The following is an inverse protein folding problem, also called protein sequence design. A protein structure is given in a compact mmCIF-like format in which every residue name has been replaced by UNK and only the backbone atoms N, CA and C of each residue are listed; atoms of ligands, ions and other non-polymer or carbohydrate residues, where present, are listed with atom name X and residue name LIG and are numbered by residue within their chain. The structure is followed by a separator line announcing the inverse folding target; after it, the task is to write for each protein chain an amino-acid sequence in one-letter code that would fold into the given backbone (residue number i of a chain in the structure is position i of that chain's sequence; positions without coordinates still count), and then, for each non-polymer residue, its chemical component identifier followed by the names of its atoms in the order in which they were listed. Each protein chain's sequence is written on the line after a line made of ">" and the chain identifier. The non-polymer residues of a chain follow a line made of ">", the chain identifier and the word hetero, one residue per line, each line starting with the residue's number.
data_IF_830100058105
#
_entry.id   IF_830100058105
#
_cell.length_a   1.000
_cell.length_b   1.000
_cell.length_c   1.000
_cell.angle_alpha   90.00
_cell.angle_beta   90.00
_cell.angle_gamma   90.00
#
_symmetry.space_group_name_H-M   'P 1'
#
loop_
_entity.id
_entity.type
_entity.pdbx_description
1 polymer ?
#
# COMPACT_ATOMS: atom_id res chain seq x y z
N UNK A 1 -18.73 14.74 13.49
CA UNK A 1 -18.49 15.44 12.89
C UNK A 1 -17.43 16.19 12.13
N UNK A 2 -17.44 16.21 11.25
CA UNK A 2 -16.57 16.70 9.93
C UNK A 2 -14.79 16.69 10.58
N UNK A 3 -14.44 17.91 12.04
CA UNK A 3 -13.49 18.03 12.08
C UNK A 3 -12.89 17.09 13.25
N UNK A 4 -13.31 15.73 13.34
CA UNK A 4 -13.16 14.45 14.26
C UNK A 4 -12.72 13.32 12.91
N UNK A 5 -12.82 13.64 11.85
CA UNK A 5 -12.57 12.58 11.06
C UNK A 5 -11.52 12.75 10.23
N UNK A 6 -10.48 11.23 10.07
CA UNK A 6 -9.43 11.74 9.06
C UNK A 6 -9.80 10.99 7.64
N UNK A 7 -9.82 11.62 6.17
CA UNK A 7 -9.52 11.47 5.01
C UNK A 7 -8.54 10.61 4.59
N UNK A 8 -8.16 9.79 4.36
CA UNK A 8 -7.17 8.82 3.36
C UNK A 8 -7.49 8.16 1.92
N UNK A 9 -6.21 9.00 1.59
CA UNK A 9 -7.02 8.81 0.00
C UNK A 9 -5.85 7.86 -0.68
N UNK A 10 -5.90 6.98 -1.28
CA UNK A 10 -4.89 6.05 -2.45
C UNK A 10 -5.10 6.79 -3.81
N UNK A 11 -4.06 7.54 -4.15
CA UNK A 11 -3.59 7.70 -5.91
C UNK A 11 -3.82 6.43 -6.08
N UNK A 12 -4.06 5.92 -7.14
CA UNK A 12 -3.42 4.44 -7.98
C UNK A 12 -3.83 5.18 -9.36
N UNK A 13 -3.06 3.96 -10.63
CA UNK A 13 -3.16 4.40 -12.16
C UNK A 13 -4.44 4.27 -12.45
N UNK A 14 -5.27 3.33 -11.86
CA UNK A 14 -6.67 2.93 -12.27
C UNK A 14 -7.82 4.02 -11.58
N UNK A 15 -7.75 4.65 -10.79
CA UNK A 15 -8.39 5.49 -9.93
C UNK A 15 -7.79 6.02 -8.65
N UNK A 16 -9.20 6.61 -7.59
CA UNK A 16 -8.58 6.91 -6.10
C UNK A 16 -9.76 6.08 -5.04
N UNK A 17 -8.63 5.40 -4.59
CA UNK A 17 -9.48 4.53 -3.17
C UNK A 17 -9.49 5.96 -2.21
N UNK A 18 -10.44 5.91 -1.46
CA UNK A 18 -10.40 6.79 -0.32
C UNK A 18 -10.95 5.91 1.32
N UNK A 19 -11.03 6.15 2.37
CA UNK A 19 -11.65 6.40 3.59
C UNK A 19 -11.77 7.26 4.61
N UNK A 20 -13.16 7.78 4.81
CA UNK A 20 -13.19 8.35 6.11
C UNK A 20 -13.79 7.87 7.19
N UNK A 21 -12.76 7.92 8.08
CA UNK A 21 -12.90 7.26 10.01
C UNK A 21 -13.01 8.32 10.84
N UNK A 22 -13.02 7.73 12.35
CA UNK A 22 -13.36 8.88 13.12
C UNK A 22 -11.86 9.02 14.18
N UNK A 23 -10.97 9.92 13.99
CA UNK A 23 -9.78 10.19 14.28
C UNK A 23 -8.78 9.47 15.44
N UNK A 24 -10.16 9.46 16.48
CA UNK A 24 -9.63 8.65 17.89
C UNK A 24 -10.12 7.54 18.24
N UNK A 25 -11.68 7.27 17.70
CA UNK A 25 -12.39 5.61 17.80
C UNK A 25 -12.01 4.76 16.58
N UNK A 26 -11.44 5.12 15.23
CA UNK A 26 -11.07 5.12 14.39
C UNK A 26 -12.10 3.89 13.72
N UNK A 27 -13.81 4.71 13.79
CA UNK A 27 -14.54 3.83 13.20
C UNK A 27 -14.67 4.14 12.08
N UNK A 28 -14.97 3.50 11.21
CA UNK A 28 -15.36 3.94 9.75
C UNK A 28 -16.54 4.16 9.57
N UNK A 29 -17.00 5.53 8.94
CA UNK A 29 -17.84 5.86 7.74
C UNK A 29 -17.63 5.80 6.88
N UNK A 30 -17.18 5.92 5.58
CA UNK A 30 -16.89 5.44 4.05
C UNK A 30 -16.04 5.28 3.74
N UNK A 31 -16.34 4.15 2.75
CA UNK A 31 -15.26 4.00 1.78
C UNK A 31 -15.92 4.14 0.39
N UNK A 32 -14.81 4.69 -0.29
CA UNK A 32 -15.25 4.33 -1.80
C UNK A 32 -13.78 4.27 -2.43
N UNK A 33 -14.65 4.15 -3.63
CA UNK A 33 -13.36 4.25 -5.34
C UNK A 33 -13.86 4.87 -6.11
N UNK A 34 -13.20 5.94 -7.06
CA UNK A 34 -13.29 6.75 -8.36
C UNK A 34 -12.55 6.41 -9.22
N UNK A 35 -12.79 5.77 -10.17
CA UNK A 35 -12.54 5.65 -11.06
C UNK A 35 -11.40 6.32 -12.17
N UNK A 36 -10.63 5.84 -12.69
CA UNK A 36 -9.85 7.22 -13.62
C UNK A 36 -10.46 8.07 -15.00
N UNK A 37 -11.95 7.03 -15.11
CA UNK A 37 -12.49 7.65 -16.48
C UNK A 37 -13.29 8.86 -15.86
N UNK A 38 -13.55 9.20 -14.26
CA UNK A 38 -14.75 9.97 -13.63
C UNK A 38 -13.83 11.52 -13.30
N UNK A 39 -12.10 11.16 -13.78
CA UNK A 39 -11.53 12.14 -13.37
C UNK A 39 -11.97 13.47 -13.98
N UNK A 40 -11.50 14.66 -12.96
CA UNK A 40 -11.56 16.19 -13.47
C UNK A 40 -9.98 16.51 -13.54
N UNK A 41 -9.48 17.60 -14.21
CA UNK A 41 -8.03 18.09 -14.01
C UNK A 41 -7.97 18.17 -12.55
N UNK A 42 -8.53 18.29 -11.26
CA UNK A 42 -7.95 18.17 -9.88
C UNK A 42 -8.40 17.07 -8.90
N UNK A 43 -8.71 15.88 -9.59
CA UNK A 43 -9.29 14.99 -8.96
C UNK A 43 -9.31 14.20 -7.32
N UNK A 44 -8.44 14.94 -6.77
CA UNK A 44 -7.50 14.51 -5.62
C UNK A 44 -8.51 15.98 -4.73
N UNK A 45 -8.25 17.10 -5.06
CA UNK A 45 -8.61 18.49 -4.45
C UNK A 45 -10.23 18.08 -4.63
N UNK A 46 -10.62 17.61 -5.60
CA UNK A 46 -12.43 17.55 -5.89
C UNK A 46 -12.71 17.00 -4.93
N UNK A 47 -12.33 15.79 -4.88
CA UNK A 47 -12.61 14.55 -3.84
C UNK A 47 -12.40 15.23 -2.32
N UNK A 48 -11.52 16.33 -1.89
CA UNK A 48 -11.54 16.26 -0.73
C UNK A 48 -12.37 17.87 -0.43
N UNK A 49 -13.20 18.52 -1.81
CA UNK A 49 -13.63 19.26 -1.19
C UNK A 49 -15.36 18.77 -1.67
N UNK A 50 -15.47 17.73 -1.57
CA UNK A 50 -16.56 16.96 -1.49
C UNK A 50 -17.11 16.82 -0.15
N UNK A 51 -16.22 16.73 0.77
CA UNK A 51 -16.22 16.26 2.01
C UNK A 51 -16.78 17.23 3.21
N UNK A 52 -17.28 17.45 3.98
CA UNK A 52 -17.91 18.48 5.15
C UNK A 52 -16.60 19.00 5.80
N UNK A 53 -16.28 20.49 5.47
CA UNK A 53 -14.91 20.65 6.30
C UNK A 53 -15.17 21.33 6.98
N UNK A 54 -14.21 21.89 8.29
CA UNK A 54 -12.71 21.01 7.98
C UNK A 54 -12.59 20.32 8.32
N UNK A 55 -11.29 19.30 8.06
CA UNK A 55 -11.18 17.43 8.31
C UNK A 55 -10.44 17.87 9.52
N UNK A 56 -10.25 16.70 10.63
CA UNK A 56 -9.09 16.58 11.30
C UNK A 56 -7.69 16.61 10.55
N UNK A 57 -7.40 15.78 9.60
CA UNK A 57 -6.37 15.10 8.70
C UNK A 57 -6.88 14.67 7.14
N UNK A 58 -5.78 15.04 6.79
CA UNK A 58 -5.86 14.29 5.33
C UNK A 58 -4.80 13.60 4.99
N UNK A 59 -4.56 12.50 4.69
CA UNK A 59 -3.33 11.60 4.32
C UNK A 59 -3.50 11.09 3.03
N UNK A 60 -2.66 11.51 2.46
CA UNK A 60 -2.75 11.23 0.35
C UNK A 60 -1.50 10.48 0.70
N UNK A 61 -1.79 9.11 0.33
CA UNK A 61 -0.57 7.92 -0.34
C UNK A 61 -0.98 7.82 -2.12
N UNK A 62 0.35 8.03 -2.33
CA UNK A 62 0.48 7.32 -3.95
C UNK A 62 1.39 6.08 -4.23
N UNK A 63 0.62 5.24 -4.53
CA UNK A 63 0.84 3.67 -5.54
C UNK A 63 1.56 4.39 -6.89
N UNK A 64 2.82 3.77 -6.88
CA UNK A 64 3.59 4.21 -7.87
C UNK A 64 4.19 2.21 -8.48
N UNK A 65 4.13 2.14 -9.29
CA UNK A 65 4.39 0.91 -9.82
C UNK A 65 5.62 0.41 -10.11
N UNK A 66 6.39 1.58 -10.55
CA UNK A 66 8.08 1.14 -10.43
C UNK A 66 8.60 2.23 -9.38
N UNK A 67 8.97 1.64 -8.06
CA UNK A 67 9.24 1.38 -6.70
C UNK A 67 10.79 0.86 -6.35
N UNK A 68 11.43 1.37 -5.72
CA UNK A 68 12.72 1.00 -5.55
C UNK A 68 12.86 1.51 -3.71
N UNK A 69 12.96 0.76 -2.75
CA UNK A 69 13.71 0.94 -1.22
C UNK A 69 14.96 0.85 -1.00
N UNK A 70 15.74 1.61 -0.60
CA UNK A 70 17.01 1.49 -0.51
C UNK A 70 17.20 2.26 0.88
N UNK A 71 18.36 1.63 1.71
CA UNK A 71 18.81 2.33 3.41
C UNK A 71 19.32 3.76 2.42
N UNK A 72 18.61 4.80 3.39
CA UNK A 72 18.86 6.39 3.51
C UNK A 72 20.55 6.82 2.81
N UNK A 73 21.12 5.81 3.80
CA UNK A 73 22.60 6.47 3.88
C UNK A 73 23.32 6.14 2.39
N UNK A 74 22.53 4.88 1.21
CA UNK A 74 22.88 4.83 0.02
C UNK A 74 22.57 5.75 -1.08
N UNK A 75 21.53 6.61 -0.23
CA UNK A 75 21.18 7.66 -1.31
C UNK A 75 21.70 9.21 -1.51
N UNK A 76 22.18 9.40 -2.61
CA UNK A 76 22.47 10.90 -2.86
C UNK A 76 20.79 11.69 -3.27
N UNK A 77 20.46 12.48 -2.74
CA UNK A 77 19.53 13.36 -3.61
C UNK A 77 19.41 13.52 -4.81
N UNK A 78 21.15 14.35 -5.23
CA UNK A 78 21.50 15.00 -6.02
C UNK A 78 21.90 14.22 -7.48
N UNK A 79 22.13 13.09 -6.85
CA UNK A 79 22.24 11.78 -8.43
C UNK A 79 21.04 10.68 -8.30
N UNK A 80 20.25 10.52 -9.17
CA UNK A 80 19.19 9.74 -9.28
C UNK A 80 19.23 8.91 -10.20
N UNK A 81 20.56 9.00 -11.19
CA UNK A 81 20.78 8.24 -12.40
C UNK A 81 20.86 6.77 -12.20
N UNK A 82 21.14 6.42 -11.15
CA UNK A 82 21.34 5.16 -11.00
C UNK A 82 19.59 4.59 -10.80
N UNK A 83 18.88 5.24 -10.07
CA UNK A 83 17.45 4.73 -10.63
C UNK A 83 16.91 4.31 -11.87
N UNK A 84 17.55 4.55 -12.59
CA UNK A 84 17.10 4.38 -14.02
C UNK A 84 17.71 2.64 -14.54
N UNK A 85 18.41 2.69 -14.12
CA UNK A 85 18.98 1.02 -13.86
C UNK A 85 18.48 -0.14 -13.39
N UNK A 86 17.57 0.48 -12.40
CA UNK A 86 16.91 -0.22 -11.32
C UNK A 86 15.48 0.11 -11.33
N UNK A 87 14.70 0.87 -12.00
CA UNK A 87 13.23 1.05 -12.35
C UNK A 87 13.05 1.13 -14.20
N UNK A 88 14.07 0.90 -14.80
CA UNK A 88 13.59 1.48 -16.76
C UNK A 88 13.72 2.85 -16.91
N UNK A 89 13.49 3.52 -15.53
CA UNK A 89 13.03 5.26 -15.83
C UNK A 89 14.07 5.96 -14.65
N UNK A 90 14.31 7.02 -14.81
CA UNK A 90 14.97 8.09 -13.85
C UNK A 90 13.41 8.41 -12.83
N UNK A 91 13.72 8.21 -11.54
CA UNK A 91 12.97 8.65 -10.52
C UNK A 91 12.31 9.65 -10.57
N UNK A 92 11.49 10.59 -10.34
CA UNK A 92 10.62 11.70 -10.20
C UNK A 92 10.37 11.94 -9.28
N UNK A 93 9.55 10.68 -8.30
CA UNK A 93 9.22 11.08 -6.83
C UNK A 93 10.41 10.22 -5.90
N UNK A 94 10.19 10.58 -4.51
CA UNK A 94 10.80 10.22 -3.54
C UNK A 94 9.90 10.34 -2.48
N UNK A 95 10.07 9.69 -1.17
CA UNK A 95 9.95 9.76 0.01
C UNK A 95 10.90 9.23 0.94
N UNK A 96 10.49 9.43 2.63
CA UNK A 96 11.84 9.11 2.97
C UNK A 96 11.60 8.84 4.39
N UNK A 97 11.28 7.26 4.94
CA UNK A 97 10.84 6.88 6.58
C UNK A 97 12.08 7.52 7.23
N UNK A 98 11.97 8.25 7.96
CA UNK A 98 12.91 8.50 8.72
C UNK A 98 13.44 7.62 9.72
N UNK A 99 12.45 7.28 10.26
CA UNK A 99 12.00 6.45 11.61
C UNK A 99 13.13 5.18 10.95
N UNK A 100 12.80 4.46 10.26
CA UNK A 100 13.75 3.41 9.48
C UNK A 100 15.12 3.53 8.44
N UNK A 101 14.80 4.96 8.41
CA UNK A 101 16.44 4.86 7.70
C UNK A 101 16.27 4.63 6.31
N UNK A 102 15.23 4.56 5.56
CA UNK A 102 15.37 3.94 4.15
C UNK A 102 14.16 5.03 3.36
N UNK A 103 14.67 4.88 2.35
CA UNK A 103 14.16 6.22 1.05
C UNK A 103 13.50 5.19 0.07
N UNK A 104 12.20 5.68 -0.32
CA UNK A 104 11.49 5.13 -1.15
C UNK A 104 11.52 5.91 -2.67
N UNK A 105 12.00 5.36 -4.01
CA UNK A 105 12.32 6.17 -5.14
C UNK A 105 11.32 5.53 -6.06
N UNK A 106 10.38 6.32 -6.40
CA UNK A 106 9.68 5.94 -7.83
C UNK A 106 9.44 6.98 -8.63
N UNK A 107 8.82 5.95 -10.11
CA UNK A 107 9.11 6.53 -11.03
C UNK A 107 7.23 6.73 -11.43
N UNK A 108 6.41 7.98 -11.29
CA UNK A 108 5.25 8.71 -11.89
C UNK A 108 5.27 8.82 -13.38
N UNK A 109 4.68 8.15 -14.49
CA UNK A 109 4.13 8.67 -15.38
C UNK A 109 3.69 10.38 -15.68
N UNK A 110 4.25 10.79 -16.76
CA UNK A 110 4.02 12.33 -16.69
C UNK A 110 3.16 13.02 -16.29
N UNK A 111 1.88 12.44 -16.87
CA UNK A 111 0.35 12.62 -16.36
C UNK A 111 0.11 12.41 -15.29
N UNK A 112 0.37 11.22 -14.72
CA UNK A 112 0.07 11.06 -13.18
C UNK A 112 0.93 11.92 -11.85
N UNK A 113 1.69 12.04 -12.51
CA UNK A 113 2.60 13.18 -11.44
C UNK A 113 2.20 14.33 -11.71
N UNK A 114 1.62 15.05 -12.64
CA UNK A 114 0.68 15.80 -12.88
C UNK A 114 -0.75 15.99 -11.70
N UNK A 115 -1.26 14.87 -12.33
CA UNK A 115 -2.72 14.97 -11.47
C UNK A 115 -2.81 14.52 -10.28
N UNK A 116 -1.51 13.89 -9.57
CA UNK A 116 -1.11 14.16 -8.09
C UNK A 116 -0.44 14.82 -7.40
N UNK A 117 -0.10 15.92 -8.39
CA UNK A 117 0.68 17.33 -7.59
C UNK A 117 -0.74 18.20 -7.51
N UNK A 118 -1.42 17.92 -7.90
CA UNK A 118 -3.31 19.17 -7.92
C UNK A 118 -3.70 19.62 -6.83
N UNK A 119 -2.96 19.08 -5.30
CA UNK A 119 -3.34 19.30 -4.32
C UNK A 119 -2.24 19.86 -3.34
N UNK A 120 -2.42 20.46 -2.26
CA UNK A 120 -1.23 21.03 -1.49
C UNK A 120 -0.66 20.30 -0.33
N UNK A 121 -1.00 19.22 -0.19
CA UNK A 121 -0.57 17.80 0.08
C UNK A 121 0.28 17.60 0.39
N UNK A 122 1.02 16.83 1.34
CA UNK A 122 2.18 16.49 1.05
C UNK A 122 1.95 15.06 0.33
N UNK A 123 2.63 14.31 -0.68
CA UNK A 123 2.08 13.28 -1.24
C UNK A 123 3.45 12.23 -0.47
N UNK A 124 2.75 10.93 -0.22
CA UNK A 124 3.37 10.16 0.38
C UNK A 124 3.42 8.68 -0.08
N UNK A 125 4.48 8.22 -0.23
CA UNK A 125 4.61 6.96 -1.11
C UNK A 125 3.69 5.61 -0.29
N UNK A 126 2.94 4.88 -0.53
CA UNK A 126 2.24 4.11 -0.08
C UNK A 126 2.91 3.26 0.50
N UNK A 127 4.44 2.43 0.20
CA UNK A 127 4.93 2.13 1.11
C UNK A 127 5.28 2.41 2.22
N UNK A 128 5.73 4.19 2.66
CA UNK A 128 6.70 4.53 3.18
C UNK A 128 5.58 4.51 4.41
N UNK A 129 3.93 5.21 3.99
CA UNK A 129 2.76 5.63 5.12
C UNK A 129 2.61 3.57 5.86
N UNK A 130 2.56 2.37 4.97
CA UNK A 130 2.43 1.44 5.56
C UNK A 130 3.43 0.55 6.96
N UNK A 131 4.46 1.17 5.99
CA UNK A 131 6.04 0.91 7.18
C UNK A 131 5.64 1.92 8.20
N UNK A 132 5.32 2.90 8.30
CA UNK A 132 4.77 3.62 9.43
C UNK A 132 3.48 2.95 10.28
N UNK A 133 3.26 2.65 10.07
CA UNK A 133 1.50 1.42 10.34
C UNK A 133 2.10 0.11 10.75
N UNK A 134 2.91 -0.90 10.06
CA UNK A 134 2.88 -2.26 10.05
C UNK A 134 4.21 -2.56 11.39
N UNK A 135 4.16 -3.12 12.17
CA UNK A 135 5.48 -3.28 12.87
C UNK A 135 6.33 -4.90 12.27
N UNK A 136 7.60 -5.02 12.03
CA UNK A 136 8.26 -6.43 12.10
C UNK A 136 7.53 -7.63 12.77
N UNK A 137 7.60 -8.42 12.30
CA UNK A 137 6.97 -9.75 13.35
C UNK A 137 8.76 -10.33 13.81
N UNK A 138 8.37 -11.07 14.91
CA UNK A 138 9.74 -11.70 15.44
C UNK A 138 9.67 -13.08 13.98
N UNK A 139 8.61 -14.06 13.82
CA UNK A 139 8.58 -15.33 13.06
C UNK A 139 8.66 -14.70 11.72
N UNK A 140 9.38 -15.05 10.60
CA UNK A 140 8.84 -14.83 9.12
C UNK A 140 7.65 -15.15 8.73
N UNK A 141 7.49 -13.99 8.28
CA UNK A 141 5.64 -12.94 7.99
C UNK A 141 6.00 -12.47 6.17
N UNK A 142 5.06 -12.57 5.38
CA UNK A 142 4.78 -12.13 4.21
C UNK A 142 3.56 -11.62 4.15
N UNK A 143 3.21 -10.02 3.85
CA UNK A 143 2.20 -9.56 3.71
C UNK A 143 2.58 -9.42 2.13
N UNK A 144 1.43 -10.12 1.62
CA UNK A 144 1.30 -10.25 -0.13
C UNK A 144 -0.26 -9.36 -0.16
N UNK A 145 -0.01 -7.93 -1.13
CA UNK A 145 -1.44 -7.41 -1.13
C UNK A 145 -1.46 -7.32 -3.14
N UNK A 146 -2.32 -8.07 -3.57
CA UNK A 146 -2.74 -8.47 -4.81
C UNK A 146 -3.55 -7.73 -5.46
N UNK A 147 -3.63 -6.62 -6.14
CA UNK A 147 -3.88 -5.55 -6.75
C UNK A 147 -4.03 -5.67 -8.41
N UNK A 148 -4.78 -5.77 -9.00
CA UNK A 148 -5.03 -5.55 -10.67
C UNK A 148 -4.14 -6.48 -11.31
N UNK A 149 -2.86 -6.51 -11.45
CA UNK A 149 -2.27 -7.18 -12.35
C UNK A 149 -0.49 -7.35 -11.71
N UNK A 150 -0.65 -7.01 -10.37
CA UNK A 150 0.39 -7.12 -9.76
C UNK A 150 0.01 -7.55 -8.19
N UNK A 151 1.56 -7.63 -7.44
CA UNK A 151 1.78 -7.91 -6.02
C UNK A 151 2.73 -7.51 -5.61
N UNK A 152 2.11 -6.55 -4.35
CA UNK A 152 3.36 -5.70 -3.51
C UNK A 152 3.30 -6.90 -2.32
N UNK A 153 4.73 -7.41 -2.36
CA UNK A 153 5.45 -8.15 -1.01
C UNK A 153 6.14 -7.47 0.31
N UNK A 154 5.57 -7.69 1.07
CA UNK A 154 6.66 -7.20 2.67
C UNK A 154 7.13 -8.39 3.47
N UNK A 155 8.06 -8.34 3.69
CA UNK A 155 8.69 -9.23 4.41
C UNK A 155 9.20 -9.09 5.56
N UNK A 156 8.99 -9.91 6.82
CA UNK A 156 10.05 -9.78 8.19
C UNK A 156 10.29 -11.05 8.72
N UNK A 157 11.32 -10.93 9.44
CA UNK A 157 11.83 -11.57 10.73
C UNK A 157 12.84 -11.20 11.38
N UNK A 158 12.26 -11.89 13.00
CA UNK A 158 13.34 -11.35 13.92
C UNK A 158 13.06 -9.54 14.11
N UNK A 159 12.11 -9.45 13.89
CA UNK A 159 11.48 -7.68 14.18
C UNK A 159 12.48 -6.64 12.96
N UNK A 160 12.59 -7.44 11.94
CA UNK A 160 13.02 -6.35 11.02
C UNK A 160 12.59 -6.68 9.59
N UNK A 161 12.60 -5.96 8.55
CA UNK A 161 12.03 -6.07 7.06
C UNK A 161 13.12 -6.39 6.96
N UNK A 162 13.18 -7.46 5.68
CA UNK A 162 13.87 -8.45 4.70
C UNK A 162 13.51 -7.68 3.27
N UNK A 163 12.28 -7.70 2.94
CA UNK A 163 11.86 -7.52 1.65
C UNK A 163 11.07 -6.92 1.32
N UNK A 164 10.56 -5.61 0.46
CA UNK A 164 9.35 -4.79 0.28
C UNK A 164 9.95 -4.80 -1.25
N UNK A 165 8.80 -5.29 -2.19
CA UNK A 165 8.80 -4.82 -3.32
C UNK A 165 7.36 -5.34 -3.96
N UNK A 166 7.08 -4.85 -5.34
CA UNK A 166 5.56 -4.97 -6.11
C UNK A 166 6.63 -5.70 -7.21
N UNK A 167 5.24 -6.60 -7.77
CA UNK A 167 6.21 -8.01 -8.76
C UNK A 167 4.79 -7.64 -9.98
N UNK A 168 4.72 -8.36 -11.21
CA UNK A 168 3.39 -8.29 -11.77
C UNK A 168 2.99 -9.88 -11.66
N UNK A 169 1.54 -9.63 -11.68
CA UNK A 169 0.76 -10.99 -10.85
C UNK A 169 -0.24 -10.91 -11.27
N UNK A 170 -0.50 -11.43 -12.52
CA UNK A 170 -1.70 -11.69 -13.26
C UNK A 170 -2.71 -13.01 -12.92
N UNK A 171 -2.00 -13.57 -12.41
CA UNK A 171 -2.58 -14.75 -11.73
C UNK A 171 -2.02 -15.72 -10.75
N UNK A 172 -2.32 -16.76 -10.01
CA UNK A 172 -2.46 -17.32 -8.97
C UNK A 172 -1.08 -18.48 -8.89
N UNK A 173 -0.75 -18.68 -9.94
CA UNK A 173 0.89 -19.23 -10.07
C UNK A 173 2.08 -18.17 -10.31
N UNK A 174 1.87 -16.78 -10.78
CA UNK A 174 2.59 -16.17 -10.42
C UNK A 174 2.58 -15.48 -9.50
N UNK A 175 1.69 -15.41 -8.25
CA UNK A 175 1.37 -15.00 -7.15
C UNK A 175 2.44 -16.45 -6.37
N UNK A 176 1.88 -17.34 -6.53
CA UNK A 176 2.83 -18.38 -5.99
C UNK A 176 4.49 -18.86 -6.48
N UNK A 177 4.82 -18.33 -7.46
CA UNK A 177 6.52 -18.32 -8.33
C UNK A 177 6.35 -16.82 -6.99
N UNK A 178 6.22 -16.06 -6.79
CA UNK A 178 6.74 -14.49 -6.13
C UNK A 178 6.95 -15.07 -5.06
N UNK A 179 5.61 -15.91 -3.79
CA UNK A 179 5.83 -16.26 -2.66
C UNK A 179 6.77 -17.26 -2.09
N UNK A 180 6.97 -18.13 -3.53
CA UNK A 180 8.11 -19.56 -3.32
C UNK A 180 9.41 -18.63 -3.43
N UNK A 181 9.63 -17.67 -4.35
CA UNK A 181 10.93 -17.01 -4.51
C UNK A 181 11.60 -16.17 -3.30
N UNK A 182 10.77 -15.53 -2.72
CA UNK A 182 10.95 -14.62 -1.49
C UNK A 182 11.45 -15.49 -0.46
N UNK A 183 10.75 -16.82 -0.68
CA UNK A 183 11.23 -17.79 0.39
C UNK A 183 12.97 -18.48 0.57
N UNK A 184 12.80 -18.43 -0.79
CA UNK A 184 14.24 -19.09 -1.23
C UNK A 184 15.44 -17.88 -1.23
N UNK A 185 14.74 -16.56 -1.71
CA UNK A 185 15.87 -15.79 -1.51
C UNK A 185 16.42 -15.16 0.13
N UNK A 186 15.42 -15.29 1.06
CA UNK A 186 15.55 -15.74 2.14
C UNK A 186 16.41 -16.54 2.90
N UNK A 187 16.25 -17.91 2.09
CA UNK A 187 16.42 -18.85 3.23
C UNK A 187 15.49 -19.26 4.19
N UNK A 188 14.24 -19.04 4.02
CA UNK A 188 13.21 -19.16 4.96
C UNK A 188 12.46 -20.44 4.54
N UNK A 189 11.79 -21.73 5.12
CA UNK A 189 11.01 -22.98 5.20
C UNK A 189 9.76 -21.95 5.63
N UNK A 190 9.70 -22.85 4.65
CA UNK A 190 7.90 -22.31 3.81
C UNK A 190 6.91 -22.90 4.56
N UNK A 191 7.12 -23.61 5.56
CA UNK A 191 6.56 -24.26 6.67
C UNK A 191 6.02 -23.72 8.18
N UNK A 192 7.47 -22.69 7.70
CA UNK A 192 7.27 -22.06 9.54
C UNK A 192 6.50 -20.57 9.11
N UNK A 193 6.29 -20.46 7.62
CA UNK A 193 6.32 -18.88 7.12
C UNK A 193 5.11 -18.71 7.15
N UNK A 194 4.64 -17.37 8.08
CA UNK A 194 2.84 -16.96 7.79
C UNK A 194 3.24 -16.19 6.57
N UNK A 195 1.95 -16.20 6.59
CA UNK A 195 1.39 -15.58 5.21
C UNK A 195 -0.17 -14.58 5.04
N UNK A 196 0.15 -13.08 4.94
CA UNK A 196 -1.41 -12.48 5.19
C UNK A 196 -1.82 -11.85 3.76
N UNK A 197 -2.96 -12.15 3.22
CA UNK A 197 -3.17 -11.97 1.61
C UNK A 197 -4.40 -11.05 1.92
N UNK A 198 -4.26 -9.62 0.82
CA UNK A 198 -5.16 -8.62 1.37
C UNK A 198 -5.49 -8.39 -0.39
N UNK A 199 -6.13 -7.41 -0.59
CA UNK A 199 -6.54 -7.11 -2.25
C UNK A 199 -7.94 -8.12 -3.10
N UNK A 200 -8.49 -7.16 -4.05
CA UNK A 200 -9.59 -8.14 -4.54
C UNK A 200 -9.61 -9.28 -4.44
N UNK A 201 -8.45 -10.21 -5.09
CA UNK A 201 -7.87 -11.63 -5.35
C UNK A 201 -7.98 -12.33 -4.15
N UNK A 202 -7.23 -11.91 -3.28
CA UNK A 202 -6.30 -12.81 -2.02
C UNK A 202 -7.71 -13.63 -1.79
N UNK A 203 -9.22 -13.72 -1.58
CA UNK A 203 -9.61 -14.67 -1.47
C UNK A 203 -9.65 -15.74 -2.28
N UNK A 204 -9.69 -15.93 -3.49
CA UNK A 204 -9.64 -16.14 -4.88
C UNK A 204 -8.26 -17.52 -4.39
N UNK A 205 -7.09 -16.57 -4.02
CA UNK A 205 -5.75 -17.03 -4.07
C UNK A 205 -5.15 -17.91 -2.57
N UNK A 206 -6.34 -17.01 -1.54
CA UNK A 206 -5.98 -18.53 -0.19
C UNK A 206 -5.58 -19.86 -0.67
N UNK A 207 -6.77 -20.12 -1.05
CA UNK A 207 -6.73 -21.85 -1.26
C UNK A 207 -5.88 -22.63 -2.19
N UNK A 208 -5.05 -21.75 -2.93
CA UNK A 208 -4.21 -22.15 -3.43
C UNK A 208 -2.69 -22.48 -3.10
N UNK A 209 -2.76 -20.95 -1.84
CA UNK A 209 -1.15 -20.57 -0.76
C UNK A 209 -1.41 -21.43 -0.11
N UNK A 210 -2.43 -21.79 0.58
CA UNK A 210 -2.26 -22.69 1.98
C UNK A 210 -2.00 -24.20 1.88
N UNK A 211 -1.67 -24.75 0.95
CA UNK A 211 -1.28 -25.73 1.04
C UNK A 211 0.40 -25.79 1.18
N UNK A 212 0.96 -24.89 0.68
CA UNK A 212 2.17 -24.33 0.40
C UNK A 212 3.39 -24.05 1.77
N UNK A 213 2.12 -23.04 3.04
CA UNK A 213 2.89 -22.36 3.80
C UNK A 213 2.36 -22.38 5.37
N UNK A 214 2.99 -22.35 6.07
CA UNK A 214 2.99 -22.52 7.70
C UNK A 214 1.03 -22.04 8.14
N UNK A 215 1.22 -21.05 7.45
CA UNK A 215 -0.19 -20.71 8.02
C UNK A 215 -0.62 -19.46 6.83
N UNK A 216 -1.52 -19.68 6.25
CA UNK A 216 -2.32 -18.56 5.44
C UNK A 216 -3.58 -17.99 6.03
N UNK A 217 -3.41 -16.79 6.00
CA UNK A 217 -4.64 -15.70 6.59
C UNK A 217 -4.92 -14.48 5.64
N UNK A 218 -6.49 -14.19 5.96
CA UNK A 218 -7.06 -13.29 4.93
C UNK A 218 -6.42 -11.97 5.81
N UNK A 219 -6.20 -10.76 5.24
CA UNK A 219 -5.92 -9.24 5.87
C UNK A 219 -7.53 -8.91 6.62
N UNK A 220 -7.80 -8.75 7.80
CA UNK A 220 -8.36 -8.51 8.79
C UNK A 220 -8.34 -7.17 9.44
N UNK A 221 -9.41 -6.03 9.31
CA UNK A 221 -8.96 -4.65 10.11
C UNK A 221 -8.48 -5.31 11.57
N UNK A 222 -8.08 -4.38 12.08
CA UNK A 222 -7.82 -4.34 13.64
C UNK A 222 -9.25 -4.26 14.32
N UNK A 223 -9.23 -4.71 15.65
CA UNK A 223 -10.52 -5.01 16.46
C UNK A 223 -11.04 -3.74 16.72
N UNK A 224 -10.40 -2.77 16.78
CA UNK A 224 -10.77 -1.12 16.64
C UNK A 224 -11.18 -0.53 15.55
N UNK A 225 -11.30 -0.91 14.47
CA UNK A 225 -11.85 -0.19 12.97
C UNK A 225 -13.40 -1.19 13.32
N UNK A 226 -14.27 -0.35 13.84
CA UNK A 226 -15.62 -0.41 14.23
C UNK A 226 -16.42 -0.23 12.58
N UNK A 227 -16.63 -1.15 11.74
CA UNK A 227 -17.65 -0.43 10.77
C UNK A 227 -18.75 -0.25 10.81
N UNK A 228 -19.67 0.94 10.77
CA UNK A 228 -20.63 1.95 10.04
C UNK A 228 -21.44 0.33 9.86
N UNK A 229 -22.95 0.59 10.19
CA UNK A 229 -24.03 -0.48 9.85
C UNK A 229 -24.64 -0.07 8.54
N UNK A 230 -23.87 1.17 7.88
CA UNK A 230 -24.28 1.37 6.38
C UNK A 230 -23.60 0.88 5.86
N UNK A 231 -22.40 0.17 6.15
CA UNK A 231 -21.47 -0.22 5.07
C UNK A 231 -21.62 -1.60 5.61
N UNK A 232 -22.54 -2.37 5.09
CA UNK A 232 -22.54 -3.66 5.12
C UNK A 232 -22.06 -5.15 4.01
N UNK A 233 -21.75 -4.01 3.08
CA UNK A 233 -20.82 -4.19 1.71
C UNK A 233 -19.60 -4.27 1.78
N UNK A 234 -18.66 -3.57 2.79
CA UNK A 234 -17.20 -2.90 2.73
C UNK A 234 -16.74 -4.02 2.84
N UNK A 235 -15.77 -4.50 1.53
CA UNK A 235 -14.69 -5.27 1.34
C UNK A 235 -13.15 -4.62 1.72
N UNK A 236 -12.56 -5.61 3.31
CA UNK A 236 -12.03 -4.81 3.75
C UNK A 236 -10.98 -5.28 3.10
N UNK A 237 -10.59 -6.27 2.30
CA UNK A 237 -9.70 -6.99 1.34
C UNK A 237 -8.95 -5.67 0.39
N UNK A 238 -10.16 -5.32 -0.11
CA UNK A 238 -10.02 -4.10 -1.35
C UNK A 238 -9.36 -3.07 -0.63
N UNK A 239 -9.67 -2.40 0.63
CA UNK A 239 -9.29 -1.61 1.27
C UNK A 239 -8.06 -1.59 2.15
N UNK A 240 -7.12 -2.40 1.96
CA UNK A 240 -6.26 -2.87 3.31
C UNK A 240 -5.36 -2.39 3.34
N UNK A 241 -4.41 -1.37 1.68
CA UNK A 241 -3.88 -0.84 1.84
C UNK A 241 -4.09 1.01 2.93
N UNK A 242 -5.45 1.47 2.55
CA UNK A 242 -6.04 2.17 3.32
C UNK A 242 -6.18 2.19 4.35
N UNK A 243 -6.78 1.00 5.07
CA UNK A 243 -6.92 0.42 6.35
C UNK A 243 -5.36 0.38 7.34
N UNK A 244 -4.46 0.02 6.55
CA UNK A 244 -3.34 0.12 7.81
C UNK A 244 -2.69 1.70 7.68
N UNK A 245 -3.08 2.54 6.90
CA UNK A 245 -2.63 4.00 7.10
C UNK A 245 -3.63 4.87 7.53
#
# INVERSE_FOLDING_TARGET
>A
KAEECTLSILYQQDGLSFLVRHRTTRQLYMAGYMPRADWSDQPVQDLIDSFPQPLAEVIYGVEAPHSVLIPQVMTDPADLDWTEDMLGHKANFSDVNESLGVAVFAYLPEEDLKLSNTTSLVRRHHWALQLDQIDPTDGPTIWAHVYNDAVQIMASIEGNWALINSFPCANESELMYHLGNCTEQLDWNRADCNIELSGLSARAYKDVVQPYFGTVRLFKPAQWSKISSAMKEFDALAFATLLRI
#
